data_IF_948918766396
#
_entry.id   IF_948918766396
#
_cell.length_a   1.000
_cell.length_b   1.000
_cell.length_c   1.000
_cell.angle_alpha   90.00
_cell.angle_beta   90.00
_cell.angle_gamma   90.00
#
_symmetry.space_group_name_H-M   'P 1'
#
loop_
_entity.id
_entity.type
_entity.pdbx_description
1 polymer ?
#
# COMPACT_ATOMS: atom_id res chain seq x y z
N UNK A 1 7.66 52.04 -22.18
CA UNK A 1 6.81 51.35 -20.83
C UNK A 1 7.70 51.68 -19.71
N UNK A 2 6.17 52.06 -19.04
CA UNK A 2 6.58 52.69 -17.22
C UNK A 2 7.00 51.18 -16.16
N UNK A 3 8.33 51.76 -15.57
CA UNK A 3 8.50 50.87 -14.50
C UNK A 3 7.30 50.02 -13.76
N UNK A 4 6.61 51.01 -13.00
CA UNK A 4 5.50 50.78 -12.46
C UNK A 4 4.59 49.25 -13.35
N UNK A 5 4.42 49.31 -14.03
CA UNK A 5 4.27 47.78 -15.55
C UNK A 5 4.95 47.14 -15.00
N UNK A 6 6.46 47.38 -15.46
CA UNK A 6 7.50 46.29 -15.40
C UNK A 6 7.54 45.19 -13.69
N UNK A 7 7.17 46.31 -12.96
CA UNK A 7 7.37 45.49 -11.21
C UNK A 7 5.74 44.87 -11.29
N UNK A 8 4.83 45.05 -12.14
CA UNK A 8 3.88 44.31 -11.72
C UNK A 8 4.20 43.02 -12.06
N UNK A 9 4.23 43.33 -13.78
CA UNK A 9 4.27 41.84 -13.82
C UNK A 9 5.38 40.95 -13.32
N UNK A 10 6.45 41.53 -13.42
CA UNK A 10 7.62 40.65 -12.43
C UNK A 10 6.29 39.73 -11.27
N UNK A 11 5.70 40.91 -10.02
CA UNK A 11 5.14 40.75 -9.32
C UNK A 11 4.07 39.35 -9.45
N UNK A 12 3.56 39.33 -10.79
CA UNK A 12 2.81 38.64 -11.08
C UNK A 12 3.06 37.38 -11.42
N UNK A 13 4.44 36.66 -12.23
CA UNK A 13 5.16 36.14 -12.62
C UNK A 13 5.66 35.17 -11.44
N UNK A 14 6.27 35.73 -10.31
CA UNK A 14 6.42 35.29 -8.54
C UNK A 14 5.32 35.02 -7.83
N UNK A 15 4.43 35.74 -8.46
CA UNK A 15 2.88 34.91 -7.40
C UNK A 15 2.48 33.78 -7.99
N UNK A 16 2.76 33.71 -9.41
CA UNK A 16 2.36 32.59 -10.10
C UNK A 16 3.37 31.65 -10.18
N UNK A 17 4.70 31.65 -9.70
CA UNK A 17 5.89 30.54 -9.10
C UNK A 17 5.35 30.30 -7.63
N UNK A 18 5.35 31.02 -6.90
CA UNK A 18 4.88 30.45 -5.69
C UNK A 18 3.73 29.68 -5.68
N UNK A 19 2.46 29.97 -6.53
CA UNK A 19 1.16 28.86 -6.31
C UNK A 19 1.69 27.35 -6.77
N UNK A 20 2.84 28.14 -7.72
CA UNK A 20 2.78 26.33 -8.56
C UNK A 20 4.00 25.52 -7.68
N UNK A 21 4.65 26.41 -6.71
CA UNK A 21 5.73 25.52 -5.82
C UNK A 21 4.55 25.14 -4.63
N UNK A 22 3.98 25.59 -4.23
CA UNK A 22 2.77 25.21 -2.98
C UNK A 22 2.36 24.12 -3.65
N UNK A 23 1.59 23.76 -4.60
CA UNK A 23 0.90 22.55 -5.33
C UNK A 23 1.47 21.63 -5.16
N UNK A 24 3.34 21.99 -5.71
CA UNK A 24 4.04 20.61 -6.34
C UNK A 24 4.29 20.27 -4.77
N UNK A 25 4.79 21.39 -3.79
CA UNK A 25 5.14 20.36 -2.74
C UNK A 25 3.88 19.87 -1.66
N UNK A 26 2.69 20.65 -1.83
CA UNK A 26 1.07 19.54 -1.04
C UNK A 26 1.18 18.20 -1.84
N UNK A 27 1.28 18.09 -3.60
CA UNK A 27 1.14 16.95 -4.09
C UNK A 27 2.37 16.10 -3.71
N UNK A 28 3.83 16.52 -3.41
CA UNK A 28 4.56 15.39 -2.89
C UNK A 28 4.75 15.00 -1.25
N UNK A 29 4.69 16.14 -0.92
CA UNK A 29 3.82 15.50 0.51
C UNK A 29 2.85 15.10 0.71
N UNK A 30 1.78 14.96 0.18
CA UNK A 30 0.41 13.72 0.54
C UNK A 30 1.18 12.51 -0.12
N UNK A 31 2.30 12.42 -1.55
CA UNK A 31 3.08 10.93 -2.17
C UNK A 31 3.49 10.58 -0.65
N UNK A 32 4.37 11.54 -0.15
CA UNK A 32 5.18 10.72 0.68
C UNK A 32 4.60 10.41 2.05
N UNK A 33 3.36 11.21 2.86
CA UNK A 33 2.38 10.51 3.33
C UNK A 33 2.17 9.14 2.99
N UNK A 34 1.51 8.97 1.92
CA UNK A 34 0.87 7.66 1.54
C UNK A 34 2.04 6.28 1.12
N UNK A 35 3.12 7.11 1.08
CA UNK A 35 4.50 6.00 0.92
C UNK A 35 4.90 5.48 2.59
N UNK A 36 5.16 6.26 3.26
CA UNK A 36 5.36 6.29 4.69
C UNK A 36 4.37 5.30 5.41
N UNK A 37 2.96 5.79 5.38
CA UNK A 37 1.98 4.72 5.28
C UNK A 37 1.89 3.25 4.88
N UNK A 38 2.56 3.03 3.71
CA UNK A 38 3.07 1.48 3.26
C UNK A 38 3.90 1.63 4.25
N UNK A 39 5.27 2.31 4.11
CA UNK A 39 6.37 1.77 4.75
C UNK A 39 5.93 1.30 6.42
N UNK A 40 5.74 2.45 7.35
CA UNK A 40 5.63 2.25 8.75
C UNK A 40 4.63 1.04 8.53
N UNK A 41 3.80 0.83 7.91
CA UNK A 41 2.57 -0.62 7.91
C UNK A 41 3.44 -1.62 6.83
N UNK A 42 4.79 -1.81 7.06
CA UNK A 42 5.38 -3.30 6.82
C UNK A 42 4.96 -4.65 8.29
N UNK A 43 3.20 -4.61 7.94
CA UNK A 43 2.56 -5.20 8.29
C UNK A 43 3.89 -7.08 8.49
N UNK A 44 4.43 -7.32 9.05
CA UNK A 44 5.62 -8.39 9.61
C UNK A 44 4.68 -9.26 9.25
N UNK A 45 4.52 -9.76 7.96
CA UNK A 45 3.49 -11.34 7.80
C UNK A 45 5.19 -12.20 7.49
N UNK A 46 4.87 -13.29 7.86
CA UNK A 46 6.25 -14.27 7.83
C UNK A 46 6.01 -14.71 6.71
N UNK A 47 7.48 -15.20 6.45
CA UNK A 47 7.40 -15.59 4.57
C UNK A 47 6.53 -16.96 4.67
N UNK A 48 5.51 -17.74 5.37
CA UNK A 48 4.62 -18.85 5.60
C UNK A 48 3.55 -18.49 5.72
N UNK A 49 2.83 -16.73 5.90
CA UNK A 49 1.66 -16.27 6.01
C UNK A 49 1.94 -15.51 4.71
N UNK A 50 2.85 -15.45 3.74
CA UNK A 50 3.05 -14.98 2.59
C UNK A 50 2.65 -15.98 1.56
N UNK A 51 3.39 -16.82 1.72
CA UNK A 51 2.91 -18.44 1.12
C UNK A 51 1.44 -18.52 0.92
N UNK A 52 0.75 -18.60 1.72
CA UNK A 52 -0.82 -18.60 2.29
C UNK A 52 -1.44 -17.79 1.71
N UNK A 53 -1.47 -16.40 1.82
CA UNK A 53 -1.94 -15.61 1.01
C UNK A 53 -1.68 -15.56 0.00
N UNK A 54 -0.91 -15.30 -0.67
CA UNK A 54 -0.40 -16.01 -2.33
C UNK A 54 -1.10 -17.14 -2.89
N UNK A 55 -1.11 -18.67 -2.16
CA UNK A 55 -2.43 -19.63 -2.47
C UNK A 55 -3.77 -19.07 -2.31
N UNK A 56 -3.68 -18.39 -0.99
CA UNK A 56 -5.31 -18.08 -1.38
C UNK A 56 -6.10 -16.97 -2.13
N UNK A 57 -4.39 -16.20 -2.82
CA UNK A 57 -5.05 -15.49 -4.17
C UNK A 57 -5.36 -16.16 -5.17
N UNK A 58 -4.86 -17.18 -5.83
CA UNK A 58 -4.63 -18.34 -6.34
C UNK A 58 -5.76 -19.04 -6.70
N UNK A 59 -7.41 -18.83 -5.34
CA UNK A 59 -8.09 -19.88 -5.00
C UNK A 59 -8.33 -21.15 -4.64
N UNK A 60 -7.05 -21.54 -4.10
CA UNK A 60 -6.65 -22.63 -3.46
C UNK A 60 -7.57 -23.12 -1.78
N UNK A 61 -8.23 -24.36 -1.71
CA UNK A 61 -8.77 -24.49 -0.31
C UNK A 61 -7.78 -24.86 0.39
N UNK A 62 -7.79 -24.54 1.70
CA UNK A 62 -7.00 -24.68 3.03
C UNK A 62 -6.60 -26.26 2.72
N UNK A 63 -7.19 -27.23 2.48
CA UNK A 63 -6.71 -28.55 2.39
C UNK A 63 -5.52 -28.69 1.30
N UNK A 64 -5.70 -28.67 -0.14
CA UNK A 64 -4.78 -28.06 -0.99
C UNK A 64 -3.70 -27.21 -0.89
N UNK A 65 -3.80 -26.12 0.37
CA UNK A 65 -2.57 -25.32 0.61
C UNK A 65 -1.77 -26.11 1.90
N UNK A 66 -2.40 -26.50 2.91
CA UNK A 66 -1.93 -27.46 3.73
C UNK A 66 -0.79 -28.82 3.15
N UNK A 67 -0.98 -29.39 1.99
CA UNK A 67 -0.79 -30.30 1.26
C UNK A 67 0.26 -29.66 0.70
N UNK A 68 0.70 -28.95 -0.02
CA UNK A 68 1.27 -27.97 -0.84
C UNK A 68 2.32 -27.27 0.23
N UNK A 69 2.13 -26.84 1.17
CA UNK A 69 2.88 -26.50 2.20
C UNK A 69 3.83 -27.86 2.84
N UNK A 70 3.05 -28.33 3.06
CA UNK A 70 4.07 -30.13 4.23
C UNK A 70 3.45 -29.51 5.20
N UNK A 71 1.95 -29.05 6.19
CA UNK A 71 1.49 -28.86 7.18
C UNK A 71 0.21 -29.17 7.46
N UNK A 72 -0.28 -29.17 8.88
CA UNK A 72 -1.34 -30.23 8.76
C UNK A 72 -2.53 -28.31 8.64
N UNK A 73 -3.93 -28.70 8.20
CA UNK A 73 -4.82 -27.94 8.38
C UNK A 73 -4.84 -27.00 9.27
N UNK A 74 -5.24 -27.33 10.61
CA UNK A 74 -5.41 -26.36 11.74
C UNK A 74 -4.49 -25.35 11.93
N UNK A 75 -2.99 -25.64 11.02
CA UNK A 75 -2.08 -24.70 10.88
C UNK A 75 -2.25 -23.64 9.65
N UNK A 76 -2.94 -24.22 8.89
CA UNK A 76 -3.44 -23.24 7.85
C UNK A 76 -4.55 -22.27 8.35
N UNK A 77 -5.40 -22.95 9.03
CA UNK A 77 -6.60 -22.19 9.95
C UNK A 77 -6.11 -20.86 11.35
N UNK A 78 -4.79 -21.93 11.20
CA UNK A 78 -4.25 -20.36 12.30
C UNK A 78 -3.24 -19.36 11.69
N UNK A 79 -2.45 -19.43 10.64
CA UNK A 79 -2.11 -18.48 10.21
C UNK A 79 -3.08 -17.64 9.08
N UNK A 80 -4.09 -18.61 8.56
CA UNK A 80 -5.27 -17.17 8.01
C UNK A 80 -5.68 -16.31 9.34
N UNK A 81 -6.08 -16.71 10.49
CA UNK A 81 -6.65 -16.02 11.60
C UNK A 81 -5.15 -14.80 11.77
N UNK A 82 -3.83 -15.42 11.83
CA UNK A 82 -3.20 -14.28 12.05
C UNK A 82 -2.77 -13.44 10.93
N UNK A 83 -2.53 -13.77 9.62
CA UNK A 83 -2.75 -12.92 8.69
C UNK A 83 -3.97 -11.66 8.80
N UNK A 84 -5.41 -12.51 8.75
CA UNK A 84 -6.40 -10.88 9.33
C UNK A 84 -6.47 -10.27 10.39
N UNK A 85 -5.58 -10.87 11.45
CA UNK A 85 -5.62 -9.88 12.74
C UNK A 85 -4.41 -8.63 12.25
N UNK A 86 -2.78 -9.35 11.80
CA UNK A 86 -2.00 -8.44 10.88
C UNK A 86 -2.56 -7.12 10.27
N UNK A 87 -3.22 -7.79 9.38
CA UNK A 87 -3.75 -7.04 8.07
C UNK A 87 -4.95 -5.93 8.74
N UNK A 88 -5.40 -6.08 9.91
CA UNK A 88 -6.45 -5.36 10.75
C UNK A 88 -7.99 -5.17 9.30
N UNK A 89 -8.23 -6.58 8.90
CA UNK A 89 -9.24 -6.88 7.74
C UNK A 89 -10.24 -8.31 8.39
N UNK A 90 -11.24 -8.03 7.66
CA UNK A 90 -12.37 -9.04 8.73
C UNK A 90 -12.37 -10.67 8.38
N UNK A 91 -11.70 -10.71 7.02
CA UNK A 91 -11.80 -11.95 6.29
C UNK A 91 -10.29 -11.91 5.74
N UNK A 92 -10.23 -13.06 4.81
CA UNK A 92 -9.20 -13.74 4.03
C UNK A 92 -9.14 -13.42 2.90
N UNK A 93 -10.34 -12.61 2.20
CA UNK A 93 -10.77 -12.43 0.91
C UNK A 93 -10.37 -10.56 0.96
N UNK A 94 -10.37 -10.37 2.33
CA UNK A 94 -10.05 -8.73 2.21
C UNK A 94 -8.63 -8.58 2.68
N UNK A 95 -8.25 -9.80 3.17
CA UNK A 95 -6.50 -9.47 3.39
C UNK A 95 -5.89 -9.92 1.94
N UNK A 96 -6.66 -10.66 1.15
CA UNK A 96 -6.03 -11.27 -0.29
C UNK A 96 -5.76 -9.54 -1.05
N UNK A 97 -7.20 -8.84 -1.10
CA UNK A 97 -7.47 -7.40 -1.54
C UNK A 97 -6.15 -6.10 -1.26
N UNK A 98 -5.81 -6.19 0.12
CA UNK A 98 -5.16 -5.14 0.59
C UNK A 98 -3.91 -5.91 0.56
N UNK A 99 -3.55 -6.75 0.24
CA UNK A 99 -2.40 -7.87 0.18
C UNK A 99 -1.40 -7.52 -0.90
N UNK A 100 -2.15 -7.25 -2.41
CA UNK A 100 -2.33 -6.97 -3.88
C UNK A 100 -2.06 -5.31 -3.46
N UNK A 101 -2.93 -4.49 -2.78
CA UNK A 101 -2.84 -3.16 -2.49
C UNK A 101 -1.20 -2.52 -2.84
N UNK A 102 -1.02 -3.56 -1.50
CA UNK A 102 0.66 -3.34 -1.00
C UNK A 102 1.50 -4.18 -1.51
N UNK A 103 1.62 -4.40 -2.21
CA UNK A 103 2.21 -5.24 -3.24
C UNK A 103 3.31 -6.26 -2.56
N UNK A 104 2.22 -6.81 -1.73
CA UNK A 104 2.81 -7.90 -0.40
C UNK A 104 2.98 -9.44 -1.18
N UNK A 105 2.16 -9.70 -1.98
CA UNK A 105 1.92 -10.49 -2.95
C UNK A 105 1.18 -10.02 -4.63
N UNK A 106 1.80 -10.85 -5.40
CA UNK A 106 1.80 -10.52 -6.31
C UNK A 106 0.34 -11.84 -7.51
N UNK A 107 -0.21 -11.33 -8.00
CA UNK A 107 -1.24 -11.80 -9.02
C UNK A 107 -0.90 -12.41 -10.08
N UNK A 108 0.24 -13.26 -10.81
CA UNK A 108 0.15 -14.08 -12.04
C UNK A 108 -1.11 -14.34 -12.40
#
# INVERSE_FOLDING_TARGET
>A
MDISTIDKKIADEVSMVIKLLAEKIATEYEKRIKEKGLNEIKIKLNDSQIKILALEAKGYKELVIAEMLGIKIVTVKYHKKKIVEKLGVKNIKEAVAKAIKLNLIDMD
#
